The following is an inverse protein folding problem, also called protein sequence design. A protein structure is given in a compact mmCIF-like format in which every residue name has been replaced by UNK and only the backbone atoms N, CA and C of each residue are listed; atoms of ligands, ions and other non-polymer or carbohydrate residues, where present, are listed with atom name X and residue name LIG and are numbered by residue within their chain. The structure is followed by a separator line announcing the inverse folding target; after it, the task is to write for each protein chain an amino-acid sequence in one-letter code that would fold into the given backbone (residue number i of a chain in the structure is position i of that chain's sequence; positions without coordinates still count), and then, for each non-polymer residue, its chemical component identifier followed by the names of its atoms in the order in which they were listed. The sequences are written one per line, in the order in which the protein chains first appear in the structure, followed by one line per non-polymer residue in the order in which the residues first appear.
data_IF_520102406872
#
_entry.id   IF_520102406872
#
_cell.length_a   1.000
_cell.length_b   1.000
_cell.length_c   1.000
_cell.angle_alpha   90.00
_cell.angle_beta   90.00
_cell.angle_gamma   90.00
#
_symmetry.space_group_name_H-M   'P 1'
#
loop_
_entity.id
_entity.type
_entity.pdbx_description
1 polymer ?
#
# COMPACT_ATOMS: atom_id res chain seq x y z
N UNK A 1 -12.02 -9.79 -3.40
CA UNK A 1 -11.53 -8.89 -2.43
C UNK A 1 -11.33 -7.50 -2.93
N UNK A 2 -11.75 -7.09 -1.36
CA UNK A 2 -11.75 -4.94 -1.05
C UNK A 2 -10.35 -4.55 -0.56
N UNK A 3 -10.03 -4.27 -1.06
CA UNK A 3 -8.80 -2.89 -0.37
C UNK A 3 -9.52 -1.91 0.61
N UNK A 4 -9.64 -1.88 2.24
CA UNK A 4 -10.18 -1.39 3.00
C UNK A 4 -9.44 -0.07 3.07
N UNK A 5 -8.27 -0.14 3.35
CA UNK A 5 -7.61 1.21 3.34
C UNK A 5 -6.16 0.76 2.99
N UNK A 6 -5.40 2.18 2.56
CA UNK A 6 -4.07 2.00 2.00
C UNK A 6 -3.33 3.04 2.73
N UNK A 7 -2.18 3.34 3.31
CA UNK A 7 -1.61 4.22 3.73
C UNK A 7 -0.20 4.12 2.92
N UNK A 8 0.37 5.55 2.76
CA UNK A 8 1.97 5.29 2.06
C UNK A 8 2.47 6.37 2.69
N UNK A 9 3.64 6.49 3.43
CA UNK A 9 4.38 6.85 4.73
C UNK A 9 5.12 6.44 5.79
N UNK A 10 5.33 7.17 7.02
CA UNK A 10 6.07 7.31 7.82
C UNK A 10 6.16 7.96 9.05
N UNK A 11 5.73 7.07 10.41
CA UNK A 11 5.16 8.35 11.41
C UNK A 11 3.57 8.62 11.55
N UNK A 12 3.62 9.97 11.17
CA UNK A 12 3.24 11.10 11.13
C UNK A 12 3.09 11.46 9.91
N UNK A 13 3.20 11.21 8.63
CA UNK A 13 3.55 11.97 7.45
C UNK A 13 3.37 10.22 6.68
N UNK A 14 1.79 10.46 5.96
CA UNK A 14 1.59 9.75 5.85
C UNK A 14 0.18 10.09 4.59
N UNK A 15 0.31 9.63 3.32
CA UNK A 15 -0.58 10.33 2.33
C UNK A 15 -1.62 8.85 1.72
N UNK A 16 -2.99 9.03 2.05
CA UNK A 16 -3.99 8.06 1.82
C UNK A 16 -3.93 7.45 0.04
N UNK A 17 -3.40 6.36 0.33
CA UNK A 17 -2.85 5.66 -0.96
C UNK A 17 -4.42 4.45 -1.77
N UNK A 18 -5.11 4.29 -0.85
CA UNK A 18 -6.72 3.57 -1.41
C UNK A 18 -7.17 3.57 -2.41
N UNK A 19 -6.93 4.41 -3.09
CA UNK A 19 -7.55 4.70 -4.13
C UNK A 19 -6.78 4.40 -5.07
N UNK A 20 -5.34 4.59 -5.19
CA UNK A 20 -4.67 4.44 -6.21
C UNK A 20 -4.26 2.56 -6.02
N UNK A 21 -3.93 1.81 -5.27
CA UNK A 21 -3.75 1.05 -4.74
C UNK A 21 -5.34 0.07 -5.64
N UNK A 22 -6.81 0.49 -5.06
CA UNK A 22 -7.76 -0.10 -5.42
C UNK A 22 -7.94 -0.44 -7.04
N UNK A 23 -7.52 1.29 -7.38
CA UNK A 23 -7.49 1.13 -9.02
C UNK A 23 -6.37 0.51 -9.89
N UNK A 24 -5.46 -0.11 -8.86
CA UNK A 24 -4.10 -0.90 -9.69
C UNK A 24 -4.51 -2.08 -9.69
N UNK A 25 -5.31 -2.51 -7.97
CA UNK A 25 -5.47 -4.22 -8.41
C UNK A 25 -6.60 -4.49 -9.34
N UNK A 26 -7.53 -3.41 -9.78
CA UNK A 26 -8.32 -3.84 -10.77
C UNK A 26 -8.25 -3.99 -12.13
N UNK A 27 -7.07 -3.65 -12.34
CA UNK A 27 -6.01 -3.22 -13.69
C UNK A 27 -5.51 -4.68 -13.44
N UNK A 28 -5.66 -5.49 -12.55
CA UNK A 28 -4.41 -6.82 -12.40
C UNK A 28 -3.65 -7.02 -11.52
N UNK A 29 -2.44 -5.63 -10.90
CA UNK A 29 -1.44 -5.80 -10.37
C UNK A 29 -2.20 -6.67 -8.97
N UNK A 30 -1.02 -7.45 -8.47
CA UNK A 30 -1.14 -8.41 -7.46
C UNK A 30 -0.07 -7.92 -6.24
N UNK A 31 0.93 -7.10 -6.82
CA UNK A 31 2.47 -6.99 -5.79
C UNK A 31 2.75 -5.65 -5.95
N UNK A 32 2.51 -4.93 -4.66
CA UNK A 32 2.46 -3.91 -4.31
C UNK A 32 3.69 -3.36 -3.16
N UNK A 33 4.72 -2.71 -3.95
CA UNK A 33 5.95 -2.14 -3.57
C UNK A 33 5.70 -0.75 -2.81
N UNK A 34 6.39 -0.33 -1.77
CA UNK A 34 6.48 0.78 -1.10
C UNK A 34 7.11 1.64 -1.99
N UNK A 35 6.32 3.16 -3.14
CA UNK A 35 6.76 4.12 -4.05
C UNK A 35 5.98 5.00 -3.95
N UNK A 36 6.93 5.95 -4.21
CA UNK A 36 6.62 7.40 -4.30
C UNK A 36 5.61 7.54 -5.39
N UNK A 37 5.53 6.59 -6.84
CA UNK A 37 4.18 6.64 -7.74
C UNK A 37 2.67 6.48 -6.85
N UNK A 38 2.70 5.73 -5.88
CA UNK A 38 1.08 5.82 -5.01
C UNK A 38 -0.05 7.36 -4.96
N UNK A 39 1.30 8.05 -4.79
CA UNK A 39 0.87 9.42 -3.55
C UNK A 39 1.54 11.19 -3.84
N UNK A 40 2.83 10.39 -4.22
CA UNK A 40 3.90 11.44 -4.13
C UNK A 40 4.71 11.24 -2.65
N UNK A 41 5.95 11.73 -2.44
CA UNK A 41 6.24 11.33 -1.16
C UNK A 41 6.26 12.21 0.06
N UNK A 42 5.45 11.50 0.77
CA UNK A 42 5.14 12.33 1.90
C UNK A 42 5.97 12.71 2.97
N UNK A 43 7.14 11.92 2.57
CA UNK A 43 8.48 12.06 4.12
C UNK A 43 9.51 12.36 3.29
N UNK A 44 10.08 12.83 2.83
CA UNK A 44 11.18 13.63 2.15
C UNK A 44 12.21 13.04 2.75
N UNK A 45 13.67 12.13 2.04
CA UNK A 45 14.80 11.94 2.99
C UNK A 45 14.16 10.06 3.78
N UNK A 46 13.02 10.36 4.39
CA UNK A 46 12.77 9.27 5.49
C UNK A 46 12.33 8.23 4.57
N UNK A 47 12.68 6.68 4.61
CA UNK A 47 12.61 5.37 4.46
C UNK A 47 10.81 5.28 4.69
N UNK A 48 9.62 5.30 3.57
CA UNK A 48 8.70 5.03 4.11
C UNK A 48 7.88 3.57 3.81
N UNK A 49 6.61 3.09 4.32
CA UNK A 49 6.03 1.98 4.09
C UNK A 49 4.87 2.31 3.21
N UNK A 50 4.59 0.88 2.46
CA UNK A 50 2.96 1.05 2.28
C UNK A 50 2.14 0.14 3.18
N UNK A 51 1.17 0.38 3.79
CA UNK A 51 0.39 -0.61 4.53
C UNK A 51 -1.14 -0.72 3.20
N UNK A 52 -1.38 -2.05 3.64
CA UNK A 52 -2.89 -2.18 3.28
C UNK A 52 -3.33 -2.84 3.66
N UNK A 53 -4.94 -2.77 3.96
CA UNK A 53 -5.66 -3.38 5.05
C UNK A 53 -6.71 -3.94 3.48
N UNK A 54 -7.13 -4.61 3.91
CA UNK A 54 -8.18 -5.79 2.86
C UNK A 54 -8.97 -6.65 3.58
N UNK A 55 -9.98 -6.62 2.72
CA UNK A 55 -11.21 -7.61 3.17
C UNK A 55 -11.52 -9.07 2.02
N UNK A 56 -11.32 -9.95 2.51
CA UNK A 56 -11.41 -11.40 1.28
C UNK A 56 -12.57 -12.58 2.53
N UNK A 57 -13.34 -12.54 1.90
CA UNK A 57 -14.91 -14.00 2.19
C UNK A 57 -14.90 -13.29 3.46
N UNK A 58 -15.14 -12.31 4.03
CA UNK A 58 -15.38 -12.08 5.40
C UNK A 58 -14.69 -11.74 6.39
N UNK A 59 -12.92 -11.99 6.07
CA UNK A 59 -12.12 -11.52 7.05
C UNK A 59 -11.49 -10.58 6.52
N UNK A 60 -10.86 -9.93 7.82
CA UNK A 60 -9.48 -8.70 7.34
C UNK A 60 -8.32 -9.16 7.84
N UNK A 61 -7.91 -8.57 6.60
CA UNK A 61 -5.86 -8.86 6.57
C UNK A 61 -5.56 -7.59 6.55
N UNK A 62 -4.19 -7.56 6.36
CA UNK A 62 -3.31 -7.04 6.32
C UNK A 62 -1.60 -6.90 5.62
N UNK A 63 -1.15 -5.91 5.34
CA UNK A 63 0.65 -6.11 4.75
C UNK A 63 0.97 -4.85 5.01
N UNK A 64 2.36 -4.91 5.42
CA UNK A 64 3.66 -3.70 5.10
C UNK A 64 4.29 -4.02 4.34
N UNK A 65 4.67 -3.51 3.95
CA UNK A 65 6.33 -3.21 2.77
C UNK A 65 7.11 -2.12 2.93
N UNK A 66 8.58 -1.91 3.37
CA UNK A 66 9.43 -0.47 3.20
C UNK A 66 9.57 -0.14 1.82
N UNK A 67 9.71 1.27 1.78
CA UNK A 67 10.96 1.30 0.18
C UNK A 67 12.01 0.51 0.38
N UNK A 68 12.47 0.21 -0.39
CA UNK A 68 13.66 -0.79 -0.76
C UNK A 68 13.76 -2.52 -0.61
N UNK A 69 12.60 -2.56 -0.17
CA UNK A 69 11.73 -4.49 0.17
C UNK A 69 11.54 -4.80 -1.06
N UNK A 70 12.07 -5.88 -1.69
CA UNK A 70 11.60 -6.79 -2.69
C UNK A 70 10.30 -7.34 -2.94
N UNK A 71 10.01 -8.03 -1.84
CA UNK A 71 8.69 -8.56 -1.68
C UNK A 71 7.67 -8.12 -2.00
N UNK A 72 7.22 -7.17 -1.83
CA UNK A 72 6.13 -6.33 -1.77
C UNK A 72 5.08 -6.75 -0.86
N UNK A 73 3.62 -6.14 -0.95
CA UNK A 73 2.34 -6.66 -0.40
C UNK A 73 1.98 -7.23 -1.64
N UNK A 74 1.31 -8.94 -1.41
CA UNK A 74 1.17 -10.09 -2.27
C UNK A 74 -0.61 -10.07 -1.72
N UNK A 75 -1.53 -9.41 -3.22
CA UNK A 75 -3.10 -9.35 -2.25
C UNK A 75 -3.25 -10.72 -3.06
N UNK A 76 -4.22 -11.21 -3.25
CA UNK A 76 -4.70 -12.70 -3.84
C UNK A 76 -5.72 -11.93 -5.32
#
# INVERSE_FOLDING_TARGET
MKVVYAGFGVWNSTNDATTAISKAYDKGQRTFLASNDWTGDPSPGNRKYLYIVWEQNGVTYSGVVGEGDSKGINLP
#
